data_IF_852101977315
#
_entry.id   IF_852101977315
#
_cell.length_a   1.000
_cell.length_b   1.000
_cell.length_c   1.000
_cell.angle_alpha   90.00
_cell.angle_beta   90.00
_cell.angle_gamma   90.00
#
_symmetry.space_group_name_H-M   'P 1'
#
loop_
_entity.id
_entity.type
_entity.pdbx_description
1 polymer ?
#
# COMPACT_ATOMS: atom_id res chain seq x y z
N UNK A 1 -0.10 -6.43 10.28
CA UNK A 1 -0.29 -4.84 9.63
C UNK A 1 -1.27 -4.33 10.56
N UNK A 2 -2.61 -5.04 11.07
CA UNK A 2 -3.25 -4.20 11.94
C UNK A 2 -2.78 -3.65 13.07
N UNK A 3 -1.48 -4.56 13.69
CA UNK A 3 -0.87 -4.29 15.14
C UNK A 3 0.00 -3.13 14.43
N UNK A 4 0.55 -2.74 13.13
CA UNK A 4 1.20 -1.91 12.98
C UNK A 4 0.88 -0.34 13.07
N UNK A 5 -0.38 -0.69 12.26
CA UNK A 5 -1.38 0.80 11.85
C UNK A 5 -1.93 0.88 13.07
N UNK A 6 -2.11 0.32 14.27
CA UNK A 6 -3.07 0.63 15.29
C UNK A 6 -1.66 1.13 16.39
N UNK A 7 -0.71 0.94 15.92
CA UNK A 7 1.05 1.44 16.89
C UNK A 7 1.12 3.22 16.15
N UNK A 8 1.04 3.15 14.74
CA UNK A 8 1.25 4.53 14.45
C UNK A 8 0.39 5.36 14.73
N UNK A 9 -1.08 4.97 14.95
CA UNK A 9 -2.49 5.44 15.17
C UNK A 9 -2.28 6.03 16.69
N UNK A 10 -1.60 5.36 17.69
CA UNK A 10 -1.56 5.40 18.86
C UNK A 10 -0.39 6.32 19.30
N UNK A 11 0.88 7.10 18.02
CA UNK A 11 1.77 7.85 18.54
C UNK A 11 1.60 9.01 19.00
N UNK A 12 0.44 9.50 17.85
CA UNK A 12 0.39 11.07 17.83
C UNK A 12 -0.70 11.56 19.51
N UNK A 13 -1.46 10.65 19.78
CA UNK A 13 -2.42 10.38 21.17
C UNK A 13 -1.61 10.66 22.05
N UNK A 14 -0.11 9.72 22.17
CA UNK A 14 0.56 9.75 23.16
C UNK A 14 1.62 11.19 23.43
N UNK A 15 1.76 11.62 22.37
CA UNK A 15 2.66 12.81 21.77
C UNK A 15 1.92 14.11 22.76
N UNK A 16 0.25 13.53 22.27
CA UNK A 16 -0.09 15.03 23.06
C UNK A 16 0.13 15.02 24.64
N UNK A 17 -0.64 13.76 25.35
CA UNK A 17 0.03 13.81 26.73
C UNK A 17 1.15 13.96 26.91
N UNK A 18 2.21 13.97 26.21
CA UNK A 18 3.58 14.12 26.76
C UNK A 18 3.43 16.17 26.86
N UNK A 19 3.41 15.82 25.49
CA UNK A 19 3.19 18.27 25.84
C UNK A 19 2.25 18.23 26.76
N UNK A 20 1.14 18.32 26.79
CA UNK A 20 -0.26 18.45 27.80
C UNK A 20 0.07 18.70 29.23
N UNK A 21 0.47 17.10 29.28
CA UNK A 21 0.63 16.96 30.83
C UNK A 21 2.07 16.76 31.39
N UNK A 22 2.93 16.31 30.64
CA UNK A 22 4.14 16.44 30.39
C UNK A 22 4.93 17.48 31.09
N UNK A 23 5.46 18.49 29.79
CA UNK A 23 5.72 19.80 29.17
C UNK A 23 5.29 20.85 30.33
N UNK A 24 4.24 20.65 29.70
CA UNK A 24 3.35 21.76 30.32
C UNK A 24 3.37 22.15 31.60
N UNK A 25 3.20 20.85 32.45
CA UNK A 25 3.33 20.28 34.00
C UNK A 25 4.65 20.67 34.73
N UNK A 26 5.68 20.72 33.65
CA UNK A 26 7.22 20.58 34.08
C UNK A 26 7.25 19.18 34.62
N UNK A 27 6.73 17.96 34.27
CA UNK A 27 6.35 17.00 35.21
C UNK A 27 7.57 15.60 33.88
N UNK A 28 8.85 15.54 34.01
CA UNK A 28 9.86 14.63 33.88
C UNK A 28 9.71 13.22 33.52
N UNK A 29 8.73 12.75 34.76
CA UNK A 29 8.62 11.21 35.27
C UNK A 29 7.29 10.83 34.21
N UNK A 30 6.58 11.74 34.25
CA UNK A 30 5.38 11.30 33.17
C UNK A 30 5.92 11.37 31.58
N UNK A 31 6.63 12.55 31.01
CA UNK A 31 7.60 12.57 30.16
C UNK A 31 8.59 11.11 29.44
N UNK A 32 9.29 10.96 30.82
CA UNK A 32 9.79 9.26 30.60
C UNK A 32 9.23 8.27 30.46
N UNK A 33 8.09 7.99 31.40
CA UNK A 33 7.11 7.49 31.24
C UNK A 33 6.50 6.78 29.57
N UNK A 34 5.75 8.34 29.54
CA UNK A 34 5.43 7.86 28.10
C UNK A 34 6.01 7.69 26.57
N UNK A 35 7.47 8.40 26.63
CA UNK A 35 8.58 8.46 25.95
C UNK A 35 8.68 6.96 25.53
N UNK A 36 9.38 5.74 27.07
CA UNK A 36 9.36 4.59 26.80
C UNK A 36 8.10 3.74 26.61
N UNK A 37 6.65 4.24 26.64
CA UNK A 37 5.67 3.75 26.26
C UNK A 37 5.33 4.01 24.46
N UNK A 38 5.67 5.00 24.26
CA UNK A 38 6.10 5.02 23.01
C UNK A 38 6.93 4.23 21.75
N UNK A 39 7.96 4.03 22.79
CA UNK A 39 9.31 3.11 22.38
C UNK A 39 8.33 1.41 22.46
N UNK A 40 7.56 1.05 23.08
CA UNK A 40 7.24 0.31 23.25
C UNK A 40 6.09 -0.44 22.29
N UNK A 41 5.18 0.86 22.12
CA UNK A 41 4.46 0.27 20.93
C UNK A 41 4.82 0.14 19.73
N UNK A 42 6.00 1.50 19.79
CA UNK A 42 6.59 1.48 18.01
C UNK A 42 7.59 -0.18 17.67
N UNK A 43 8.13 -0.85 18.72
CA UNK A 43 8.17 -2.15 18.66
C UNK A 43 7.65 -3.01 18.77
N UNK A 44 6.33 -3.12 19.11
CA UNK A 44 5.28 -4.24 18.78
C UNK A 44 4.76 -3.86 17.70
N UNK A 45 4.52 -2.91 17.02
CA UNK A 45 3.80 -2.19 15.89
C UNK A 45 5.18 -3.06 14.70
N UNK A 46 6.56 -2.62 15.03
CA UNK A 46 7.44 -3.25 13.65
C UNK A 46 7.47 -4.56 13.80
N UNK A 47 7.36 -5.45 15.27
CA UNK A 47 7.17 -6.58 14.76
C UNK A 47 5.75 -7.46 14.11
N UNK A 48 4.85 -7.08 14.24
CA UNK A 48 3.28 -6.23 13.53
C UNK A 48 3.63 -6.36 12.27
N UNK A 49 4.62 -5.37 11.61
CA UNK A 49 4.60 -4.86 10.73
C UNK A 49 5.82 -5.94 9.26
N UNK A 50 6.48 -6.22 10.45
CA UNK A 50 7.46 -7.25 9.83
C UNK A 50 7.11 -8.73 9.77
N UNK A 51 6.57 -9.72 10.50
CA UNK A 51 5.27 -10.86 10.14
C UNK A 51 4.64 -10.56 9.58
N UNK A 52 3.74 -9.72 9.03
CA UNK A 52 2.99 -9.30 8.01
C UNK A 52 3.89 -9.61 6.70
N UNK A 53 4.90 -8.79 6.57
CA UNK A 53 5.81 -8.63 5.45
C UNK A 53 6.39 -9.72 4.78
N UNK A 54 6.63 -10.52 6.20
CA UNK A 54 7.17 -12.33 5.53
C UNK A 54 6.47 -13.28 5.14
N UNK A 55 5.11 -13.12 5.73
CA UNK A 55 3.53 -13.97 5.34
C UNK A 55 3.55 -13.72 4.45
N UNK A 56 2.94 -12.21 3.95
CA UNK A 56 2.83 -11.73 2.57
C UNK A 56 3.48 -12.15 1.49
N UNK A 57 4.70 -11.93 2.08
CA UNK A 57 6.06 -12.66 0.67
C UNK A 57 6.29 -14.00 0.78
N UNK A 58 5.96 -14.67 1.39
CA UNK A 58 5.85 -16.40 1.43
C UNK A 58 4.53 -16.33 0.38
N UNK A 59 3.31 -16.17 0.86
CA UNK A 59 2.03 -16.36 0.07
C UNK A 59 2.04 -16.18 -1.20
N UNK A 60 2.47 -14.64 -1.50
CA UNK A 60 2.69 -14.26 -3.10
C UNK A 60 3.85 -15.00 -3.78
N UNK A 61 4.76 -15.46 -3.22
CA UNK A 61 5.94 -15.83 -3.69
C UNK A 61 5.82 -17.64 -4.30
N UNK A 62 4.75 -17.94 -3.08
CA UNK A 62 4.49 -19.72 -3.70
C UNK A 62 3.50 -19.32 -4.28
N UNK A 63 2.83 -18.39 -4.21
CA UNK A 63 1.30 -18.02 -5.16
C UNK A 63 1.83 -17.86 -6.72
N UNK A 64 2.60 -17.19 -7.13
CA UNK A 64 3.50 -17.21 -8.14
C UNK A 64 3.89 -18.22 -8.73
N UNK A 65 4.61 -19.04 -8.02
CA UNK A 65 5.18 -20.72 -8.21
C UNK A 65 4.25 -21.24 -8.68
N UNK A 66 3.33 -21.35 -7.95
CA UNK A 66 2.15 -22.40 -8.71
C UNK A 66 1.71 -22.13 -10.02
N UNK A 67 1.19 -20.53 -9.82
CA UNK A 67 1.01 -19.94 -10.89
C UNK A 67 1.62 -20.60 -12.44
N UNK A 68 2.75 -20.26 -12.03
CA UNK A 68 3.64 -20.22 -13.53
C UNK A 68 3.76 -21.78 -13.76
N UNK A 69 4.32 -22.46 -12.85
CA UNK A 69 4.04 -24.31 -12.96
C UNK A 69 2.67 -24.75 -13.70
N UNK A 70 1.51 -24.09 -13.15
CA UNK A 70 0.42 -24.70 -13.81
C UNK A 70 0.24 -24.12 -15.20
N UNK A 71 0.31 -22.44 -15.27
CA UNK A 71 0.52 -21.94 -16.77
C UNK A 71 1.22 -22.78 -17.82
N UNK A 72 2.55 -22.97 -16.72
CA UNK A 72 3.83 -23.48 -18.00
C UNK A 72 3.53 -25.08 -18.63
N UNK A 73 2.61 -25.91 -17.24
CA UNK A 73 2.10 -27.20 -17.93
C UNK A 73 0.81 -26.69 -18.66
N UNK A 74 -0.12 -25.92 -18.80
CA UNK A 74 -0.80 -25.66 -19.56
C UNK A 74 -0.22 -25.55 -20.88
N UNK A 75 0.97 -24.91 -21.19
CA UNK A 75 1.07 -24.61 -22.48
C UNK A 75 1.66 -25.76 -23.08
N UNK A 76 2.52 -26.59 -22.70
CA UNK A 76 2.99 -27.98 -23.08
C UNK A 76 2.09 -28.40 -23.49
N UNK A 77 0.51 -28.75 -23.14
CA UNK A 77 -0.68 -29.49 -23.42
C UNK A 77 -1.19 -29.15 -24.90
N UNK A 78 -0.64 -27.96 -25.03
CA UNK A 78 -1.01 -27.42 -26.63
C UNK A 78 -0.75 -27.70 -27.76
N UNK A 79 -1.95 -27.86 -28.32
CA UNK A 79 -1.68 -28.48 -30.05
C UNK A 79 -0.95 -27.04 -30.70
N UNK A 80 -0.79 -27.40 -31.57
CA UNK A 80 0.00 -26.27 -32.95
C UNK A 80 -1.32 -25.24 -33.05
N UNK A 81 -2.37 -25.53 -33.56
CA UNK A 81 -3.50 -24.79 -33.72
C UNK A 81 -3.98 -23.55 -31.94
N UNK A 82 -3.67 -24.29 -30.93
CA UNK A 82 -3.61 -23.10 -29.82
C UNK A 82 -1.82 -22.35 -30.02
N UNK A 83 -1.10 -22.97 -30.23
CA UNK A 83 0.01 -21.84 -30.26
C UNK A 83 -0.09 -20.82 -31.33
N UNK A 84 -0.77 -20.88 -32.72
CA UNK A 84 -0.66 -20.24 -33.88
C UNK A 84 -2.05 -19.06 -33.58
N UNK A 85 -2.42 -19.18 -32.07
CA UNK A 85 -3.93 -18.61 -32.01
C UNK A 85 -3.07 -17.50 -30.70
N UNK A 86 -2.35 -18.24 -29.57
CA UNK A 86 -1.65 -17.38 -28.68
C UNK A 86 -1.04 -16.54 -29.00
N UNK A 87 0.20 -17.34 -29.98
CA UNK A 87 1.43 -17.19 -30.59
C UNK A 87 2.25 -16.99 -29.58
N UNK A 88 3.99 -17.57 -29.81
CA UNK A 88 4.40 -17.76 -28.93
C UNK A 88 5.05 -16.74 -28.26
N UNK A 89 5.27 -15.53 -28.66
CA UNK A 89 5.67 -14.40 -27.88
C UNK A 89 5.04 -13.71 -26.88
N UNK A 90 3.20 -13.77 -27.22
CA UNK A 90 2.24 -13.38 -26.18
C UNK A 90 2.63 -15.03 -24.81
N UNK A 91 2.78 -16.14 -25.23
CA UNK A 91 2.69 -16.83 -23.98
C UNK A 91 4.12 -16.90 -23.30
N UNK A 92 4.82 -16.38 -23.87
CA UNK A 92 6.20 -15.60 -23.05
C UNK A 92 6.17 -14.62 -22.42
N UNK A 93 5.59 -13.78 -22.62
CA UNK A 93 5.00 -12.42 -21.75
C UNK A 93 3.95 -12.77 -20.47
N UNK A 94 3.23 -13.57 -20.82
CA UNK A 94 2.08 -14.31 -19.95
C UNK A 94 2.84 -15.00 -18.75
N UNK A 95 3.46 -15.65 -19.25
CA UNK A 95 4.24 -16.69 -18.25
C UNK A 95 5.35 -15.88 -17.25
N UNK A 96 5.68 -14.86 -17.94
CA UNK A 96 6.74 -14.04 -17.51
C UNK A 96 5.95 -13.22 -16.46
N UNK A 97 5.96 -11.77 -17.32
CA UNK A 97 5.39 -10.26 -16.91
C UNK A 97 3.76 -10.67 -16.13
N UNK A 98 3.01 -11.22 -16.57
CA UNK A 98 1.42 -11.18 -16.33
C UNK A 98 1.74 -12.13 -15.01
N UNK A 99 2.65 -13.43 -14.88
CA UNK A 99 2.53 -14.10 -13.85
C UNK A 99 3.35 -12.89 -12.36
N UNK A 100 4.49 -12.14 -13.23
CA UNK A 100 4.64 -11.49 -11.74
C UNK A 100 3.94 -10.11 -11.27
N UNK A 101 3.49 -9.83 -12.13
CA UNK A 101 2.27 -8.63 -12.25
C UNK A 101 1.14 -8.99 -11.48
N UNK A 102 0.72 -10.17 -11.44
CA UNK A 102 0.00 -10.88 -10.53
C UNK A 102 0.44 -11.25 -9.21
N UNK A 103 1.39 -12.34 -9.60
CA UNK A 103 2.25 -12.22 -8.10
C UNK A 103 2.06 -10.51 -6.91
N UNK A 104 2.79 -9.23 -7.62
CA UNK A 104 2.83 -8.63 -7.13
C UNK A 104 1.47 -7.66 -6.47
N UNK A 105 0.43 -8.30 -7.64
CA UNK A 105 -0.82 -8.19 -6.97
C UNK A 105 -0.84 -8.47 -5.70
N UNK A 106 -1.00 -9.60 -5.50
CA UNK A 106 -1.27 -10.83 -3.90
C UNK A 106 -0.50 -9.89 -2.82
N UNK A 107 1.26 -9.45 -3.12
CA UNK A 107 1.46 -8.74 -2.26
C UNK A 107 1.12 -8.02 -1.57
N UNK A 108 0.38 -6.81 -2.86
CA UNK A 108 -0.17 -5.44 -2.38
C UNK A 108 -1.38 -5.83 -1.92
N UNK A 109 -2.08 -6.65 -2.04
CA UNK A 109 -3.12 -6.72 -1.74
C UNK A 109 -3.75 -7.09 -0.30
N UNK A 110 -2.21 -8.31 0.54
CA UNK A 110 -2.57 -8.85 1.45
C UNK A 110 -1.71 -7.14 2.65
N UNK A 111 -0.94 -6.54 1.73
CA UNK A 111 -0.03 -4.88 2.46
C UNK A 111 -1.16 -4.01 1.79
N UNK A 112 -0.65 -3.22 1.51
CA UNK A 112 -0.43 -1.83 1.06
C UNK A 112 -2.16 -1.35 0.99
N UNK A 113 -3.29 -2.44 -0.21
CA UNK A 113 -4.23 -2.14 0.66
C UNK A 113 -5.50 -2.69 1.54
N UNK A 114 -4.90 -3.73 2.74
CA UNK A 114 -4.81 -3.43 4.11
C UNK A 114 -4.52 -2.04 4.59
N UNK A 115 -3.28 -1.60 4.58
CA UNK A 115 -2.75 -0.81 5.81
C UNK A 115 -3.15 0.61 5.16
N UNK A 116 -3.04 1.52 3.76
CA UNK A 116 -3.70 1.97 3.36
C UNK A 116 -5.48 2.82 3.89
N UNK A 117 -6.32 1.63 3.55
CA UNK A 117 -7.66 2.00 4.08
C UNK A 117 -7.83 2.19 5.89
N UNK A 118 -7.46 1.32 6.38
CA UNK A 118 -6.97 1.35 8.07
C UNK A 118 -6.20 2.63 8.30
N UNK A 119 -5.51 2.74 8.19
CA UNK A 119 -4.53 4.39 8.45
C UNK A 119 -5.53 5.02 7.75
N UNK A 120 -6.23 5.38 7.39
CA UNK A 120 -7.18 6.53 6.57
C UNK A 120 -8.83 7.11 7.48
N UNK A 121 -8.80 5.54 7.97
CA UNK A 121 -10.25 5.38 8.32
C UNK A 121 -9.67 5.89 10.10
N UNK A 122 -8.71 5.15 10.68
CA UNK A 122 -8.29 5.37 11.94
C UNK A 122 -7.74 6.78 12.09
N UNK A 123 -7.19 7.25 11.08
CA UNK A 123 -6.32 8.98 11.00
C UNK A 123 -7.70 9.73 11.64
N UNK A 124 -9.12 9.36 10.34
CA UNK A 124 -10.31 9.99 10.75
C UNK A 124 -11.01 10.00 11.97
N UNK A 125 -10.56 9.20 12.45
CA UNK A 125 -11.45 8.61 13.96
C UNK A 125 -10.89 9.64 14.90
N UNK A 126 -8.95 9.22 14.45
CA UNK A 126 -8.49 9.86 15.52
C UNK A 126 -8.79 11.33 15.65
N UNK A 127 -8.47 11.87 14.76
CA UNK A 127 -8.55 13.67 14.79
C UNK A 127 -9.78 14.20 15.12
N UNK A 128 -11.10 13.28 14.98
CA UNK A 128 -12.32 13.38 15.06
C UNK A 128 -12.12 13.61 16.75
N UNK A 129 -11.92 12.66 17.52
CA UNK A 129 -11.70 12.27 18.70
C UNK A 129 -10.58 13.00 19.30
N UNK A 130 -9.68 13.86 18.84
CA UNK A 130 -8.84 14.82 19.46
C UNK A 130 -9.43 16.44 19.37
N UNK A 131 -9.73 16.69 17.87
CA UNK A 131 -10.45 18.34 17.93
C UNK A 131 -11.67 18.26 16.95
N UNK A 132 -12.51 18.34 17.07
CA UNK A 132 -13.96 18.37 16.13
C UNK A 132 -13.65 19.67 15.44
N UNK A 133 -13.19 20.84 15.42
CA UNK A 133 -12.91 22.21 14.85
C UNK A 133 -11.53 21.81 14.24
N UNK A 134 -10.56 21.10 14.32
CA UNK A 134 -9.47 20.56 13.33
C UNK A 134 -9.72 19.68 12.23
N UNK A 135 -10.71 18.52 13.19
CA UNK A 135 -11.42 17.50 11.63
C UNK A 135 -12.38 18.37 10.56
N UNK A 136 -13.02 19.37 11.18
CA UNK A 136 -13.85 20.16 10.11
C UNK A 136 -13.32 20.52 9.30
N UNK A 137 -12.10 21.46 9.24
CA UNK A 137 -11.48 22.13 8.43
C UNK A 137 -10.81 21.19 7.70
N UNK A 138 -9.90 19.78 7.97
CA UNK A 138 -9.29 18.74 7.41
C UNK A 138 -10.32 17.95 6.40
N UNK A 139 -11.86 17.90 7.13
CA UNK A 139 -12.69 17.26 6.13
C UNK A 139 -13.12 18.20 4.88
N UNK A 140 -13.29 19.46 4.92
CA UNK A 140 -13.18 20.58 3.67
C UNK A 140 -11.96 20.90 3.09
N UNK A 141 -10.69 20.15 3.70
CA UNK A 141 -9.54 20.36 2.54
C UNK A 141 -9.45 18.63 2.01
N UNK A 142 -10.09 17.72 2.72
CA UNK A 142 -9.98 16.14 1.49
C UNK A 142 -10.31 16.46 0.07
N UNK A 143 -11.92 16.91 0.23
CA UNK A 143 -12.46 17.33 -1.44
C UNK A 143 -11.24 18.22 -2.43
N UNK A 144 -10.99 19.03 -1.49
CA UNK A 144 -10.43 19.48 -2.62
C UNK A 144 -8.61 19.17 -2.79
N UNK A 145 -8.00 18.39 -1.87
CA UNK A 145 -6.94 17.51 -2.58
C UNK A 145 -7.13 16.52 -3.34
N UNK A 146 -8.75 15.79 -3.04
CA UNK A 146 -9.01 14.82 -3.96
C UNK A 146 -9.64 15.57 -5.63
N UNK A 147 -10.52 17.09 -5.68
CA UNK A 147 -10.22 17.12 -6.85
C UNK A 147 -9.27 17.52 -7.94
N UNK A 148 -8.03 17.81 -6.99
CA UNK A 148 -7.08 18.39 -7.62
C UNK A 148 -6.12 17.50 -8.01
N UNK A 149 -6.09 15.99 -7.10
CA UNK A 149 -5.43 15.35 -7.93
C UNK A 149 -6.16 13.78 -8.89
N UNK A 150 -8.05 14.52 -8.63
CA UNK A 150 -8.65 13.58 -9.74
C UNK A 150 -8.49 14.37 -10.80
N UNK A 151 -8.24 16.31 -11.06
CA UNK A 151 -7.98 16.25 -12.30
C UNK A 151 -6.26 16.31 -12.60
N UNK A 152 -5.43 16.30 -11.81
CA UNK A 152 -3.91 15.95 -12.59
C UNK A 152 -4.21 14.21 -13.20
N UNK A 153 -4.80 13.51 -12.56
CA UNK A 153 -4.75 11.90 -12.83
C UNK A 153 -5.17 12.45 -14.09
N UNK A 154 -6.74 12.99 -14.38
CA UNK A 154 -7.74 13.09 -15.84
C UNK A 154 -6.80 13.68 -17.04
N UNK A 155 -6.17 14.82 -16.42
CA UNK A 155 -5.28 15.54 -17.39
C UNK A 155 -3.99 14.50 -17.75
N UNK A 156 -3.29 13.57 -16.86
CA UNK A 156 -2.09 13.33 -17.41
C UNK A 156 -2.22 11.93 -17.78
N UNK A 157 -3.16 11.03 -17.99
CA UNK A 157 -3.33 9.75 -18.50
C UNK A 157 -3.04 10.49 -20.05
N UNK A 158 -4.15 10.75 -20.34
CA UNK A 158 -4.04 11.32 -22.23
C UNK A 158 -2.43 11.58 -22.48
N UNK A 159 -2.39 12.32 -21.65
CA UNK A 159 -0.59 12.85 -21.74
C UNK A 159 0.76 12.14 -22.11
N UNK A 160 -0.09 10.73 -21.08
CA UNK A 160 0.66 9.40 -21.30
C UNK A 160 0.70 9.19 -22.29
N UNK A 161 -0.20 8.63 -22.66
CA UNK A 161 -0.55 7.14 -24.20
C UNK A 161 -0.40 8.27 -24.98
N UNK A 162 -0.15 9.89 -24.89
CA UNK A 162 -0.07 10.24 -26.22
C UNK A 162 2.09 10.24 -26.51
N UNK A 163 2.82 10.29 -25.50
CA UNK A 163 4.05 10.27 -25.25
C UNK A 163 4.13 8.50 -25.40
N UNK A 164 3.02 7.94 -25.40
CA UNK A 164 3.41 6.39 -25.62
C UNK A 164 3.45 5.67 -26.76
N UNK A 165 2.20 6.32 -27.37
CA UNK A 165 2.39 6.55 -29.27
C UNK A 165 3.32 7.08 -30.10
N UNK A 166 3.64 8.18 -29.22
CA UNK A 166 5.61 8.96 -30.21
C UNK A 166 6.65 7.79 -29.94
N UNK A 167 6.76 7.31 -28.74
CA UNK A 167 7.88 5.76 -28.60
C UNK A 167 7.85 4.98 -29.45
N UNK A 168 6.37 4.57 -29.76
CA UNK A 168 5.97 3.53 -30.41
C UNK A 168 6.67 3.60 -32.03
N UNK A 169 6.19 4.89 -32.50
CA UNK A 169 6.92 5.55 -33.98
C UNK A 169 8.02 5.58 -34.08
N UNK A 170 8.31 5.84 -33.30
CA UNK A 170 10.16 6.12 -33.26
C UNK A 170 11.11 4.55 -33.23
N UNK A 171 10.24 3.33 -32.20
CA UNK A 171 10.91 2.48 -32.09
C UNK A 171 10.19 1.59 -33.66
N UNK A 172 9.48 2.13 -34.07
CA UNK A 172 8.88 1.38 -35.50
C UNK A 172 7.94 -0.22 -35.08
N UNK A 173 7.38 0.70 -33.59
CA UNK A 173 6.31 -0.63 -33.40
C UNK A 173 4.48 0.18 -33.87
#
# INVERSE_FOLDING_TARGET
MLVEVSGDLAQPAIMAKIVDQGVAQGNLTLVLKYGLLMVGIASIGLIGGWGCTIASSIASMNFGADLRTETFKKIQEFSFANLDQFKTESLITRLTNDVLQIQHMVLMSLRMMVRAPFLCIGSLIMVFAINIKMALILAVAMPLLFTVVFLIIRKGFPLFNLVQEKLDKVNGV
#
